data_IF_609574341847
#
_entry.id   IF_609574341847
#
_cell.length_a   1.000
_cell.length_b   1.000
_cell.length_c   1.000
_cell.angle_alpha   90.00
_cell.angle_beta   90.00
_cell.angle_gamma   90.00
#
_symmetry.space_group_name_H-M   'P 1'
#
loop_
_entity.id
_entity.type
_entity.pdbx_description
1 polymer ?
#
# COMPACT_ATOMS: atom_id res chain seq x y z
N UNK A 1 -1.39 22.56 -4.86
CA UNK A 1 -0.59 22.21 -4.21
C UNK A 1 -0.09 21.07 -3.39
N UNK A 2 0.96 20.49 -3.85
CA UNK A 2 0.96 18.87 -3.35
C UNK A 2 1.83 18.81 -2.36
N UNK A 3 0.82 18.97 -1.66
CA UNK A 3 1.17 18.85 -0.25
C UNK A 3 1.82 17.54 -0.06
N UNK A 4 3.14 17.50 1.00
CA UNK A 4 4.21 16.73 0.29
C UNK A 4 3.67 14.96 1.55
N UNK A 5 2.89 14.39 1.01
CA UNK A 5 1.94 12.79 2.08
C UNK A 5 3.07 12.23 2.41
N UNK A 6 3.06 11.90 3.87
CA UNK A 6 4.03 10.82 4.26
C UNK A 6 3.20 9.64 4.47
N UNK A 7 3.79 8.51 4.07
CA UNK A 7 3.06 6.93 4.03
C UNK A 7 3.19 6.82 5.47
N UNK A 8 2.06 6.62 6.40
CA UNK A 8 2.11 5.95 7.80
C UNK A 8 2.93 4.69 8.09
N UNK A 9 3.15 3.66 6.75
CA UNK A 9 3.48 2.42 6.75
C UNK A 9 4.91 2.46 6.35
N UNK A 10 5.54 2.75 5.32
CA UNK A 10 7.10 3.14 4.91
C UNK A 10 7.75 4.09 5.26
N UNK A 11 6.56 5.30 5.57
CA UNK A 11 7.90 6.76 5.45
C UNK A 11 8.19 7.58 4.12
N UNK A 12 7.79 7.00 3.22
CA UNK A 12 8.07 7.84 2.11
C UNK A 12 6.91 8.52 1.69
N UNK A 13 7.47 9.42 0.76
CA UNK A 13 6.27 10.46 0.03
C UNK A 13 5.38 9.67 -0.73
N UNK A 14 4.11 10.01 -0.98
CA UNK A 14 2.99 9.34 -1.27
C UNK A 14 2.44 10.67 -2.85
N UNK A 15 2.83 10.33 -3.96
CA UNK A 15 1.81 11.44 -4.71
C UNK A 15 1.46 11.01 -5.06
N UNK A 16 0.08 11.49 -4.24
CA UNK A 16 -1.44 11.41 -4.51
C UNK A 16 -2.13 12.74 -4.35
N UNK A 17 -3.37 12.63 -4.75
CA UNK A 17 -4.26 13.46 -4.29
C UNK A 17 -4.32 13.62 -2.81
N UNK A 18 -4.75 14.48 -2.09
CA UNK A 18 -5.26 13.95 -0.55
C UNK A 18 -6.47 13.47 -0.49
N UNK A 19 -7.68 13.60 -1.40
CA UNK A 19 -8.80 12.42 -1.41
C UNK A 19 -8.09 10.86 -1.20
N UNK A 20 -7.33 11.00 -1.97
CA UNK A 20 -7.04 9.05 -2.23
C UNK A 20 -6.29 8.85 -1.64
N UNK A 21 -5.55 9.92 -0.71
CA UNK A 21 -4.35 9.65 0.57
C UNK A 21 -5.27 9.21 1.59
N UNK A 22 -6.52 10.09 2.22
CA UNK A 22 -7.11 10.04 2.98
C UNK A 22 -7.66 8.48 2.64
N UNK A 23 -8.40 8.13 1.44
CA UNK A 23 -9.18 6.70 1.22
C UNK A 23 -8.07 5.24 1.06
N UNK A 24 -6.79 5.40 1.12
CA UNK A 24 -6.03 4.52 1.60
C UNK A 24 -5.11 4.54 2.57
N UNK A 25 -5.84 5.25 3.74
CA UNK A 25 -5.76 5.06 5.77
C UNK A 25 -3.77 6.17 5.36
N UNK A 26 -3.92 7.04 4.84
CA UNK A 26 -3.03 8.02 4.43
C UNK A 26 -1.92 6.92 4.02
N UNK A 27 -1.82 5.65 3.33
CA UNK A 27 -0.74 5.03 2.46
C UNK A 27 -0.76 5.03 1.46
N UNK A 28 0.47 4.72 0.92
CA UNK A 28 0.20 4.47 -0.52
C UNK A 28 -0.43 3.68 -0.93
N UNK A 29 -1.27 2.98 -2.26
CA UNK A 29 -2.24 2.23 -2.49
C UNK A 29 -1.60 0.67 -2.10
N UNK A 30 -0.23 0.86 -2.79
CA UNK A 30 1.06 -0.52 -2.46
C UNK A 30 0.41 -1.05 -1.08
N UNK A 31 1.12 -0.16 -0.50
CA UNK A 31 1.22 -0.16 1.32
C UNK A 31 -0.19 -0.72 2.07
N UNK A 32 -1.17 0.20 1.40
CA UNK A 32 -2.59 -0.42 2.04
C UNK A 32 -2.90 -2.04 1.37
N UNK A 33 -2.71 -2.27 0.16
CA UNK A 33 -3.38 -3.31 -0.45
C UNK A 33 -2.01 -4.30 0.52
N UNK A 34 -1.01 -4.30 0.75
CA UNK A 34 -0.26 -4.91 1.63
C UNK A 34 -0.69 -5.43 3.66
N UNK A 35 -0.89 -3.79 3.62
CA UNK A 35 -1.65 -3.82 5.36
C UNK A 35 -2.99 -4.18 5.40
N UNK A 36 -3.64 -4.74 4.41
CA UNK A 36 -4.72 -4.97 4.47
C UNK A 36 -5.86 -6.32 3.27
N UNK A 37 -4.97 -6.07 2.72
CA UNK A 37 -5.37 -7.21 1.74
C UNK A 37 -4.50 -8.47 1.90
N UNK A 38 -3.10 -8.22 1.94
CA UNK A 38 -2.15 -9.06 2.62
C UNK A 38 -2.05 -9.77 4.01
N UNK A 39 -2.40 -11.13 4.48
CA UNK A 39 -2.68 -10.94 5.78
C UNK A 39 -1.06 -11.26 6.11
N UNK A 40 -0.37 -10.38 6.45
CA UNK A 40 1.20 -10.17 7.12
C UNK A 40 1.19 -10.79 8.08
N UNK A 41 0.34 -11.53 8.90
CA UNK A 41 0.15 -12.60 10.15
C UNK A 41 0.48 -13.96 9.65
N UNK A 42 -0.16 -14.17 8.59
CA UNK A 42 -0.21 -15.66 7.71
C UNK A 42 1.50 -15.88 7.61
N UNK A 43 2.12 -17.01 8.23
CA UNK A 43 3.67 -17.21 7.72
C UNK A 43 3.64 -18.13 6.03
N UNK A 44 4.33 -17.11 5.29
CA UNK A 44 4.69 -17.80 4.12
C UNK A 44 3.30 -16.78 3.07
N UNK A 45 3.44 -15.54 3.42
CA UNK A 45 2.57 -14.57 2.79
C UNK A 45 3.62 -13.37 3.12
N UNK A 46 4.23 -12.55 2.07
CA UNK A 46 5.28 -11.73 2.01
C UNK A 46 5.10 -10.80 1.31
N UNK A 47 5.39 -9.33 1.33
CA UNK A 47 5.42 -8.67 0.57
C UNK A 47 6.10 -8.81 -0.86
N UNK A 48 6.61 -9.50 -0.93
CA UNK A 48 7.38 -10.03 -1.96
C UNK A 48 6.77 -11.31 -2.77
N UNK A 49 5.70 -11.97 -1.92
CA UNK A 49 4.98 -12.76 -3.08
C UNK A 49 3.55 -12.59 -3.35
N UNK A 50 3.74 -12.56 -4.90
CA UNK A 50 2.38 -12.30 -5.69
C UNK A 50 1.16 -13.45 -4.97
N UNK A 51 0.39 -12.81 -4.40
CA UNK A 51 -0.91 -13.53 -3.94
C UNK A 51 -1.98 -14.33 -4.68
N UNK A 52 -1.86 -13.95 -6.21
CA UNK A 52 -2.55 -14.29 -7.19
C UNK A 52 -4.04 -14.06 -7.58
N UNK A 53 -3.74 -12.53 -7.44
CA UNK A 53 -4.56 -11.48 -7.55
C UNK A 53 -4.35 -10.46 -8.70
N UNK A 54 -4.90 -10.45 -9.40
CA UNK A 54 -4.82 -9.57 -11.04
C UNK A 54 -4.02 -8.25 -10.26
N UNK A 55 -4.88 -7.39 -9.46
CA UNK A 55 -4.30 -5.94 -9.15
C UNK A 55 -2.73 -6.25 -7.90
N UNK A 56 -2.19 -7.37 -7.76
CA UNK A 56 -0.94 -7.17 -6.78
C UNK A 56 -0.08 -7.02 -7.19
N UNK A 57 0.59 -5.63 -6.50
CA UNK A 57 1.75 -5.16 -7.25
C UNK A 57 3.03 -5.62 -7.14
N UNK A 58 3.01 -6.66 -6.57
CA UNK A 58 4.50 -7.82 -6.81
C UNK A 58 4.53 -8.75 -8.02
N UNK A 59 3.41 -8.59 -8.90
CA UNK A 59 3.41 -9.44 -10.36
C UNK A 59 2.35 -9.12 -11.34
N UNK A 60 1.69 -7.80 -11.10
CA UNK A 60 1.56 -6.73 -12.08
C UNK A 60 2.56 -6.56 -13.19
#
# INVERSE_FOLDING_TARGET
MSEEQTCQRCGEIVELDQDDFELFERMHPDCFHFAFEHDLNRPGITEQENCGDEACPVGA
#
